data_IF_583313484302
#
_entry.id   IF_583313484302
#
_cell.length_a   1.000
_cell.length_b   1.000
_cell.length_c   1.000
_cell.angle_alpha   90.00
_cell.angle_beta   90.00
_cell.angle_gamma   90.00
#
_symmetry.space_group_name_H-M   'P 1'
#
loop_
_entity.id
_entity.type
_entity.pdbx_description
1 polymer ?
#
# COMPACT_ATOMS: atom_id res chain seq x y z
N UNK A 1 32.81 -16.76 -7.20
CA UNK A 1 31.68 -16.60 -6.50
C UNK A 1 30.27 -16.38 -7.86
N UNK A 2 29.02 -17.40 -7.60
CA UNK A 2 28.10 -16.85 -9.05
C UNK A 2 27.77 -15.74 -8.53
N UNK A 3 27.44 -14.93 -9.49
CA UNK A 3 26.89 -14.04 -9.47
C UNK A 3 25.11 -14.25 -8.37
N UNK A 4 24.90 -13.79 -7.61
CA UNK A 4 23.47 -13.95 -7.26
C UNK A 4 22.37 -13.46 -8.33
N UNK A 5 22.74 -12.06 -8.93
CA UNK A 5 21.95 -11.74 -9.73
C UNK A 5 22.19 -10.98 -11.15
N UNK A 6 21.11 -11.44 -11.73
CA UNK A 6 21.16 -10.55 -13.84
C UNK A 6 21.92 -9.23 -13.27
N UNK A 7 22.38 -9.04 -14.36
CA UNK A 7 22.85 -7.18 -15.01
C UNK A 7 21.54 -6.62 -14.70
N UNK A 8 20.77 -6.44 -15.00
CA UNK A 8 19.26 -5.96 -14.92
C UNK A 8 18.91 -5.81 -13.17
N UNK A 9 18.86 -6.88 -12.58
CA UNK A 9 18.43 -6.36 -11.25
C UNK A 9 19.32 -6.06 -10.12
N UNK A 10 20.80 -6.62 -11.19
CA UNK A 10 21.88 -5.39 -10.05
C UNK A 10 21.63 -3.94 -10.21
N UNK A 11 21.69 -3.34 -11.70
CA UNK A 11 21.31 -2.03 -11.81
C UNK A 11 19.83 -1.41 -10.88
N UNK A 12 18.81 -2.35 -10.81
CA UNK A 12 17.90 -2.05 -9.86
C UNK A 12 18.60 -1.53 -8.86
N UNK A 13 18.82 -2.64 -8.08
CA UNK A 13 19.27 -3.02 -6.81
C UNK A 13 20.32 -1.55 -6.29
N UNK A 14 21.06 -1.29 -7.30
CA UNK A 14 21.99 -0.02 -6.96
C UNK A 14 21.63 0.92 -7.77
N UNK A 15 20.65 1.29 -8.11
CA UNK A 15 20.39 2.73 -8.51
C UNK A 15 19.43 3.46 -7.62
N UNK A 16 19.90 4.80 -7.36
CA UNK A 16 19.77 5.66 -6.25
C UNK A 16 19.28 6.99 -7.13
N UNK A 17 18.81 7.75 -6.52
CA UNK A 17 18.33 9.40 -6.73
C UNK A 17 17.52 9.79 -7.61
N UNK A 18 16.95 8.47 -8.21
CA UNK A 18 15.81 8.96 -8.71
C UNK A 18 14.17 8.27 -8.63
N UNK A 19 13.34 8.42 -9.89
CA UNK A 19 12.56 7.22 -9.64
C UNK A 19 12.77 5.91 -10.83
N UNK A 20 12.72 4.73 -9.91
CA UNK A 20 12.86 3.12 -10.68
C UNK A 20 11.92 3.17 -11.16
N UNK A 21 11.39 2.76 -12.46
CA UNK A 21 9.93 1.32 -12.55
C UNK A 21 10.93 0.23 -13.08
N UNK A 22 10.65 -1.13 -12.14
CA UNK A 22 10.83 -2.49 -12.67
C UNK A 22 9.75 -3.12 -13.43
N UNK A 23 9.74 -3.29 -14.36
CA UNK A 23 8.83 -4.49 -15.38
C UNK A 23 9.30 -5.57 -15.62
N UNK A 24 8.61 -6.55 -14.83
CA UNK A 24 9.08 -8.05 -14.90
C UNK A 24 7.86 -8.75 -14.93
N UNK A 25 8.50 -10.02 -15.36
CA UNK A 25 7.37 -11.27 -15.27
C UNK A 25 7.04 -11.95 -13.87
N UNK A 26 6.30 -12.46 -13.98
CA UNK A 26 5.71 -13.22 -12.64
C UNK A 26 7.13 -14.33 -11.85
N UNK A 27 7.44 -14.53 -10.47
CA UNK A 27 8.35 -15.86 -10.62
C UNK A 27 10.42 -14.99 -11.03
N UNK A 28 10.10 -13.90 -11.46
CA UNK A 28 11.60 -12.94 -11.85
C UNK A 28 12.47 -12.32 -10.82
N UNK A 29 11.71 -12.67 -9.49
CA UNK A 29 12.58 -12.07 -8.38
C UNK A 29 11.88 -10.60 -7.95
N UNK A 30 11.35 -10.01 -8.35
CA UNK A 30 11.25 -8.72 -8.17
C UNK A 30 11.57 -8.28 -6.60
N UNK A 31 10.51 -9.11 -5.62
CA UNK A 31 10.63 -8.61 -4.26
C UNK A 31 11.93 -9.08 -3.67
N UNK A 32 12.50 -10.19 -4.36
CA UNK A 32 14.11 -10.31 -4.08
C UNK A 32 14.87 -9.21 -4.33
N UNK A 33 14.68 -8.40 -5.46
CA UNK A 33 15.65 -6.78 -5.89
C UNK A 33 15.10 -5.77 -4.92
N UNK A 34 13.76 -5.95 -4.85
CA UNK A 34 13.16 -4.71 -3.48
C UNK A 34 13.85 -4.85 -2.50
N UNK A 35 13.82 -5.79 -1.74
CA UNK A 35 14.32 -6.16 -0.48
C UNK A 35 16.04 -6.05 -0.73
N UNK A 36 16.87 -6.46 -1.44
CA UNK A 36 18.03 -6.17 -1.47
C UNK A 36 18.16 -4.52 -1.62
N UNK A 37 17.48 -4.18 -2.28
CA UNK A 37 17.50 -2.68 -2.60
C UNK A 37 17.62 -1.68 -1.35
N UNK A 38 16.01 -2.28 -0.73
CA UNK A 38 16.27 -1.60 0.82
C UNK A 38 17.00 -1.59 1.78
N UNK A 39 17.71 -3.28 1.68
CA UNK A 39 18.73 -3.50 2.53
C UNK A 39 19.76 -2.35 2.59
N UNK A 40 20.48 -2.78 1.10
CA UNK A 40 21.53 -1.33 0.34
C UNK A 40 21.31 0.01 1.16
N UNK A 41 20.08 0.25 0.84
CA UNK A 41 19.78 1.88 1.46
C UNK A 41 20.08 1.93 2.81
N UNK A 42 19.35 0.85 3.85
CA UNK A 42 19.41 1.22 5.02
C UNK A 42 20.39 1.17 5.61
N UNK A 43 21.42 0.07 5.45
CA UNK A 43 22.80 -0.27 5.33
C UNK A 43 23.89 0.28 5.33
N UNK A 44 23.64 1.31 4.71
CA UNK A 44 25.08 1.86 4.03
C UNK A 44 25.21 3.17 5.18
N UNK A 45 26.23 3.88 5.67
CA UNK A 45 26.84 4.53 6.31
C UNK A 45 25.74 5.60 6.21
N UNK A 46 25.57 6.63 5.39
CA UNK A 46 24.71 7.70 5.09
C UNK A 46 23.24 7.56 4.82
N UNK A 47 22.71 5.83 4.84
CA UNK A 47 21.79 5.70 4.20
C UNK A 47 20.66 5.92 5.32
N UNK A 48 19.01 6.07 4.59
CA UNK A 48 17.96 5.82 5.40
C UNK A 48 17.50 5.14 6.27
N UNK A 49 17.23 5.74 7.58
CA UNK A 49 16.46 4.84 8.47
C UNK A 49 15.46 3.71 7.81
N UNK A 50 15.21 2.54 7.87
CA UNK A 50 14.23 1.80 7.73
C UNK A 50 12.60 2.54 8.23
N UNK A 51 12.59 3.36 9.01
CA UNK A 51 10.79 3.83 9.57
C UNK A 51 10.87 4.86 9.03
N UNK A 52 11.97 5.62 8.60
CA UNK A 52 11.68 6.66 7.48
C UNK A 52 11.47 6.73 5.84
N UNK A 53 11.15 5.22 5.35
CA UNK A 53 11.03 4.59 4.22
C UNK A 53 9.61 3.71 4.27
N UNK A 54 8.75 4.39 2.92
CA UNK A 54 7.03 3.99 3.03
C UNK A 54 7.61 2.79 2.07
N UNK A 55 7.17 1.41 2.68
CA UNK A 55 6.65 0.20 1.49
C UNK A 55 5.80 -0.36 1.31
N UNK A 56 4.63 0.07 0.34
CA UNK A 56 3.15 -0.46 0.41
C UNK A 56 3.07 -1.48 -0.70
N UNK A 57 2.80 -2.35 -0.59
CA UNK A 57 2.15 -4.03 -1.06
C UNK A 57 0.30 -3.57 -1.36
N UNK A 58 0.27 -4.86 -1.92
CA UNK A 58 -1.56 -4.99 -1.92
C UNK A 58 -2.10 -5.98 -0.79
N UNK A 59 -1.05 -6.75 -0.36
CA UNK A 59 -2.16 -6.87 0.73
C UNK A 59 -1.16 -7.29 2.09
N UNK A 60 -1.83 -7.49 2.97
CA UNK A 60 -1.29 -7.74 4.74
C UNK A 60 -0.13 -8.61 4.06
N UNK A 61 0.09 -10.30 3.67
CA UNK A 61 1.15 -10.87 3.91
C UNK A 61 1.61 -10.21 3.23
N UNK A 62 1.57 -9.89 1.93
CA UNK A 62 3.10 -9.46 1.41
C UNK A 62 3.46 -8.61 1.71
N UNK A 63 3.35 -7.62 2.89
CA UNK A 63 3.85 -6.84 3.48
C UNK A 63 4.12 -7.27 5.34
N UNK A 64 3.58 -8.26 5.60
CA UNK A 64 4.41 -9.17 6.49
C UNK A 64 5.90 -9.83 6.38
N UNK A 65 5.31 -10.50 5.00
CA UNK A 65 6.50 -11.08 4.17
C UNK A 65 7.87 -10.67 4.22
N UNK A 66 7.58 -9.58 3.37
CA UNK A 66 8.89 -8.71 3.10
C UNK A 66 9.17 -8.13 4.43
N UNK A 67 8.23 -7.30 5.06
CA UNK A 67 9.02 -7.21 6.88
C UNK A 67 9.85 -8.45 6.98
N UNK A 68 9.69 -9.42 6.95
CA UNK A 68 10.27 -10.56 7.60
C UNK A 68 11.33 -10.89 7.15
N UNK A 69 11.45 -10.62 5.53
CA UNK A 69 12.70 -10.96 5.00
C UNK A 69 13.90 -10.10 5.00
N UNK A 70 13.50 -8.64 5.10
CA UNK A 70 14.42 -7.38 5.68
C UNK A 70 14.83 -7.54 7.07
N UNK A 71 13.73 -8.29 7.71
CA UNK A 71 14.69 -8.70 9.26
C UNK A 71 15.60 -9.92 9.43
N UNK A 72 15.53 -10.63 8.32
CA UNK A 72 16.35 -12.54 8.47
C UNK A 72 17.58 -11.29 7.40
N UNK A 73 17.45 -10.73 6.84
CA UNK A 73 18.87 -10.29 6.16
C UNK A 73 19.61 -9.38 6.82
N UNK A 74 18.97 -8.34 7.94
CA UNK A 74 19.52 -7.61 8.97
C UNK A 74 20.16 -8.61 9.95
N UNK A 75 18.95 -9.59 10.63
CA UNK A 75 19.25 -10.52 11.13
C UNK A 75 21.46 -11.11 10.83
N UNK A 76 21.22 -12.36 9.49
CA UNK A 76 21.91 -12.57 9.25
C UNK A 76 23.82 -11.47 8.99
N UNK A 77 23.20 -10.53 9.00
CA UNK A 77 24.52 -9.15 8.66
C UNK A 77 24.66 -9.18 10.01
N UNK A 78 23.74 -9.05 11.01
CA UNK A 78 24.04 -8.80 11.99
C UNK A 78 25.20 -10.05 13.17
N UNK A 79 25.10 -11.40 12.60
CA UNK A 79 25.93 -12.47 12.88
C UNK A 79 26.91 -12.27 12.80
N UNK A 80 27.41 -11.45 11.12
CA UNK A 80 28.33 -11.54 10.78
C UNK A 80 29.31 -10.59 11.71
N UNK A 81 28.62 -9.70 12.01
CA UNK A 81 29.25 -8.20 12.31
C UNK A 81 28.26 -7.45 13.49
N UNK A 82 28.59 -8.54 15.26
CA UNK A 82 27.47 -8.19 15.93
C UNK A 82 27.72 -6.80 16.92
N UNK A 83 28.92 -6.04 16.75
CA UNK A 83 29.32 -4.72 16.70
C UNK A 83 28.68 -3.38 16.22
N UNK A 84 28.16 -4.19 14.57
CA UNK A 84 27.69 -3.00 13.83
C UNK A 84 26.80 -2.05 14.50
N UNK A 85 27.12 -0.50 14.91
CA UNK A 85 25.76 -0.23 15.57
C UNK A 85 24.46 0.02 14.34
N UNK A 86 25.02 0.47 13.17
CA UNK A 86 24.02 0.75 12.06
C UNK A 86 22.86 -0.80 11.95
N UNK A 87 23.49 -1.81 12.16
CA UNK A 87 22.60 -2.99 11.72
C UNK A 87 21.58 -2.80 13.14
N UNK A 88 22.21 -2.94 14.54
CA UNK A 88 21.53 -2.50 15.21
C UNK A 88 20.31 -1.77 15.69
N UNK A 89 20.96 -0.52 15.15
CA UNK A 89 20.12 0.56 15.48
C UNK A 89 18.62 0.13 13.67
N UNK A 90 18.93 -0.06 13.07
CA UNK A 90 18.21 -1.07 11.63
C UNK A 90 16.94 -1.88 12.09
N UNK A 91 17.62 -3.13 13.14
CA UNK A 91 16.79 -4.19 13.74
C UNK A 91 15.70 -3.53 14.78
N UNK A 92 16.46 -2.66 15.40
CA UNK A 92 15.21 -1.95 16.58
C UNK A 92 14.43 -0.72 15.64
N UNK A 93 14.55 -0.38 14.56
CA UNK A 93 13.53 0.42 13.72
C UNK A 93 12.53 -0.38 13.09
N UNK A 94 12.63 -1.58 12.58
CA UNK A 94 11.93 -2.13 11.58
C UNK A 94 10.88 -2.98 12.28
N UNK A 95 10.40 -2.73 13.40
CA UNK A 95 9.08 -2.79 14.03
C UNK A 95 8.26 -1.56 13.30
N UNK A 96 8.44 -0.31 13.78
CA UNK A 96 8.00 0.60 13.55
C UNK A 96 8.04 1.31 11.86
N UNK A 97 9.04 0.48 11.09
CA UNK A 97 9.05 0.98 9.85
C UNK A 97 7.33 0.86 9.16
N UNK A 98 7.00 1.61 8.51
CA UNK A 98 5.98 1.88 7.48
C UNK A 98 5.63 0.56 5.93
N UNK A 99 5.94 -0.37 6.45
CA UNK A 99 5.94 -1.69 5.71
C UNK A 99 4.57 -2.61 5.55
N UNK A 100 3.51 -1.64 4.88
CA UNK A 100 1.92 -2.08 4.67
C UNK A 100 1.23 -2.02 3.38
N UNK A 101 -0.09 -2.38 3.34
CA UNK A 101 -0.49 -2.14 2.55
C UNK A 101 -0.80 -0.77 2.26
N UNK A 102 -1.18 -0.13 1.50
CA UNK A 102 -1.39 0.93 0.66
C UNK A 102 -2.33 1.84 1.52
N UNK A 103 -3.67 1.06 1.55
CA UNK A 103 -4.80 1.38 2.18
C UNK A 103 -4.88 1.58 3.98
N UNK A 104 -3.50 0.77 4.20
CA UNK A 104 -3.35 0.43 5.94
C UNK A 104 -2.19 1.71 6.10
N UNK A 105 -1.35 2.37 5.03
CA UNK A 105 -0.35 3.54 5.61
C UNK A 105 -1.69 4.62 4.79
N UNK A 106 -2.37 4.81 3.85
CA UNK A 106 -3.67 5.97 4.27
C UNK A 106 -4.05 6.27 5.21
N UNK A 107 -4.39 5.08 5.86
CA UNK A 107 -5.62 4.96 7.10
C UNK A 107 -4.71 5.64 7.98
N UNK A 108 -3.51 5.52 8.12
CA UNK A 108 -2.52 5.90 9.54
C UNK A 108 -2.39 7.72 9.11
N UNK A 109 -2.02 7.51 7.97
CA UNK A 109 -2.30 9.22 7.41
C UNK A 109 -3.49 9.95 7.68
N UNK A 110 -4.36 9.31 7.31
CA UNK A 110 -6.08 9.84 8.14
C UNK A 110 -6.11 10.30 9.55
N UNK A 111 -5.63 8.97 10.45
CA UNK A 111 -5.81 9.06 11.71
C UNK A 111 -4.78 10.18 12.36
N UNK A 112 -3.56 10.75 11.86
CA UNK A 112 -2.84 11.35 12.57
C UNK A 112 -3.21 12.64 11.64
N UNK A 113 -3.50 12.85 11.00
CA UNK A 113 -4.10 13.95 10.32
C UNK A 113 -5.48 14.81 10.30
N UNK A 114 -6.57 13.90 11.12
CA UNK A 114 -8.05 13.99 10.81
C UNK A 114 -8.49 15.29 10.76
N UNK A 115 -7.78 15.97 11.88
CA UNK A 115 -8.03 17.67 12.18
C UNK A 115 -7.78 18.24 10.83
N UNK A 116 -7.23 18.28 9.70
CA UNK A 116 -6.85 18.64 9.02
C UNK A 116 -7.47 18.64 7.69
N UNK A 117 -8.38 17.84 8.00
CA UNK A 117 -9.49 17.48 6.72
C UNK A 117 -10.83 17.75 7.79
N UNK A 118 -10.63 17.83 8.82
CA UNK A 118 -12.10 18.27 9.54
C UNK A 118 -12.93 16.68 9.67
N UNK A 119 -12.72 15.91 9.85
CA UNK A 119 -13.04 13.87 10.33
C UNK A 119 -13.37 14.36 11.81
N UNK A 120 -14.61 13.53 12.12
CA UNK A 120 -14.68 12.74 13.26
C UNK A 120 -13.10 12.33 14.17
N UNK A 121 -12.72 12.37 14.77
CA UNK A 121 -11.39 11.70 15.63
C UNK A 121 -12.23 10.31 15.89
N UNK A 122 -13.34 9.39 16.11
CA UNK A 122 -14.15 8.48 16.44
C UNK A 122 -14.48 7.61 14.89
N UNK A 123 -13.69 8.13 14.07
CA UNK A 123 -14.59 7.87 12.94
C UNK A 123 -14.20 6.42 12.15
N UNK A 124 -14.56 5.29 11.62
CA UNK A 124 -14.35 4.00 11.47
C UNK A 124 -14.34 3.73 9.59
N UNK A 125 -14.07 2.90 9.46
CA UNK A 125 -14.09 2.23 8.05
C UNK A 125 -15.64 1.33 8.26
N UNK A 126 -16.62 1.78 7.34
CA UNK A 126 -17.71 1.55 7.26
C UNK A 126 -17.62 -0.89 7.09
N UNK A 127 -18.25 -1.17 7.13
CA UNK A 127 -18.33 -2.51 7.00
C UNK A 127 -18.94 -2.62 5.46
N UNK A 128 -18.95 -3.99 5.10
CA UNK A 128 -19.80 -4.27 3.22
C UNK A 128 -21.27 -4.02 3.65
N UNK A 129 -21.83 -4.25 4.63
CA UNK A 129 -23.49 -4.29 4.99
C UNK A 129 -24.02 -2.83 5.34
N UNK A 130 -23.04 -1.98 5.63
CA UNK A 130 -23.31 -0.37 5.85
C UNK A 130 -23.26 -0.02 4.80
N UNK A 131 -22.02 0.40 3.76
CA UNK A 131 -21.50 0.52 2.53
C UNK A 131 -23.31 0.08 1.62
N UNK A 132 -23.93 -1.26 1.62
CA UNK A 132 -24.76 -1.54 0.94
C UNK A 132 -25.65 -0.74 1.44
N UNK A 133 -26.69 -0.64 2.50
CA UNK A 133 -27.79 0.20 2.93
C UNK A 133 -27.47 1.88 2.47
N UNK A 134 -25.96 2.33 2.59
CA UNK A 134 -25.76 3.44 1.92
C UNK A 134 -26.08 4.19 0.46
N UNK A 135 -25.62 3.04 0.17
CA UNK A 135 -25.53 2.82 -1.78
C UNK A 135 -27.66 2.71 -2.29
N UNK A 136 -27.90 1.66 -1.41
CA UNK A 136 -29.59 1.74 -1.57
C UNK A 136 -30.48 3.34 -1.20
N UNK A 137 -30.14 3.59 -0.07
CA UNK A 137 -30.30 5.15 0.24
C UNK A 137 -30.01 5.82 -0.61
N UNK A 138 -29.04 6.19 -1.28
CA UNK A 138 -28.08 7.13 -2.15
C UNK A 138 -29.10 7.02 -3.57
N UNK A 139 -29.11 5.27 -4.10
CA UNK A 139 -29.79 5.47 -5.25
C UNK A 139 -31.40 5.43 -5.08
N UNK A 140 -32.10 5.15 -4.17
CA UNK A 140 -33.77 5.54 -4.02
C UNK A 140 -33.59 6.95 -4.13
N UNK A 141 -32.65 7.77 -3.46
CA UNK A 141 -33.05 9.25 -3.20
C UNK A 141 -32.61 9.92 -4.70
N UNK A 142 -31.43 9.12 -5.49
CA UNK A 142 -30.77 10.18 -6.94
C UNK A 142 -32.30 9.44 -7.67
N UNK A 143 -32.98 8.18 -7.76
CA UNK A 143 -33.83 8.00 -8.68
C UNK A 143 -35.31 8.79 -8.13
N UNK A 144 -35.80 9.20 -7.05
CA UNK A 144 -36.61 10.25 -6.77
C UNK A 144 -36.32 11.69 -7.58
N UNK A 145 -34.95 12.02 -7.01
CA UNK A 145 -34.79 13.29 -7.65
C UNK A 145 -35.07 13.64 -9.41
N UNK A 146 -34.28 12.20 -9.86
CA UNK A 146 -34.33 12.26 -10.88
C UNK A 146 -36.01 11.93 -12.35
N UNK A 147 -37.09 10.97 -11.61
CA UNK A 147 -38.56 11.62 -11.43
C UNK A 147 -39.03 12.33 -11.06
N UNK A 148 -38.68 13.31 -10.49
CA UNK A 148 -38.93 14.73 -10.16
C UNK A 148 -38.56 15.67 -10.82
N UNK A 149 -37.05 15.52 -11.07
CA UNK A 149 -37.06 16.53 -12.47
C UNK A 149 -37.55 16.77 -13.84
N UNK A 150 -38.50 15.94 -14.37
CA UNK A 150 -39.46 15.66 -15.69
C UNK A 150 -38.38 15.23 -16.74
N UNK A 151 -37.06 14.98 -16.50
CA UNK A 151 -36.14 14.74 -17.96
C UNK A 151 -36.51 13.59 -18.75
N UNK A 152 -36.67 13.96 -19.70
CA UNK A 152 -37.69 13.36 -20.61
C UNK A 152 -36.23 12.06 -21.01
N UNK A 153 -34.84 12.44 -21.32
CA UNK A 153 -34.21 11.35 -21.17
C UNK A 153 -33.94 10.31 -20.45
N UNK A 154 -34.19 10.41 -18.93
CA UNK A 154 -34.46 9.94 -17.94
C UNK A 154 -35.35 9.14 -18.18
N UNK A 155 -36.75 9.31 -18.47
CA UNK A 155 -38.44 8.58 -18.96
C UNK A 155 -37.49 7.47 -19.84
N UNK A 156 -37.24 8.27 -21.37
CA UNK A 156 -36.93 7.41 -22.18
C UNK A 156 -35.88 5.75 -22.25
N UNK A 157 -34.66 6.56 -21.01
CA UNK A 157 -34.22 5.20 -19.99
C UNK A 157 -34.92 4.09 -19.43
N UNK A 158 -35.85 4.53 -18.94
CA UNK A 158 -36.42 3.63 -17.82
C UNK A 158 -37.66 3.24 -19.12
N UNK A 159 -38.26 3.38 -19.76
CA UNK A 159 -39.14 2.80 -20.74
C UNK A 159 -38.56 1.98 -21.69
N UNK A 160 -37.04 2.14 -21.87
CA UNK A 160 -36.91 1.48 -22.87
C UNK A 160 -36.03 0.06 -22.18
N UNK A 161 -35.40 0.27 -20.75
CA UNK A 161 -34.36 -0.63 -19.89
C UNK A 161 -34.96 -1.21 -18.99
N UNK A 162 -36.66 -0.40 -18.08
CA UNK A 162 -37.08 -0.79 -17.25
C UNK A 162 -37.60 -2.17 -16.92
N UNK A 163 -37.61 -2.87 -16.19
CA UNK A 163 -38.24 -4.20 -16.33
C UNK A 163 -39.47 -4.64 -15.91
N UNK A 164 -40.75 -3.08 -15.72
CA UNK A 164 -41.80 -3.28 -14.80
C UNK A 164 -42.04 -3.76 -14.16
N UNK A 165 -41.35 -3.87 -12.93
CA UNK A 165 -41.51 -4.10 -11.54
C UNK A 165 -41.44 -3.26 -10.93
N UNK A 166 -41.81 -2.06 -10.24
CA UNK A 166 -42.01 -1.67 -9.06
C UNK A 166 -41.55 -2.75 -7.88
N UNK A 167 -40.55 -2.72 -7.65
CA UNK A 167 -39.45 -3.37 -6.75
C UNK A 167 -38.45 -2.82 -6.23
#
# INVERSE_FOLDING_TARGET
MANRWTEKQFKAIRTNGCNILVAAAAGSGKTAVLVEHIIRKITAEDGTDVDRMVVVTFTKAAAAEMKQRIREALDAMLQENPGNERLIRQMTLIHNAPITTIDSFCLNIVRNYFTDIELDPGFRIADEGEMKLLENDIMEEMLEEYYASENQVFFDFVDAYGTGRDD
#
